data_IF_845605600274
#
_entry.id   IF_845605600274
#
_cell.length_a   1.000
_cell.length_b   1.000
_cell.length_c   1.000
_cell.angle_alpha   90.00
_cell.angle_beta   90.00
_cell.angle_gamma   90.00
#
_symmetry.space_group_name_H-M   'P 1'
#
loop_
_entity.id
_entity.type
_entity.pdbx_description
1 polymer ?
#
# COMPACT_ATOMS: atom_id res chain seq x y z
N UNK A 1 -14.43 -7.65 1.46
CA UNK A 1 -13.99 -8.33 1.33
C UNK A 1 -12.70 -8.42 2.89
N UNK A 2 -12.84 -9.77 3.71
CA UNK A 2 -11.82 -10.12 4.49
C UNK A 2 -11.17 -11.24 4.44
N UNK A 3 -9.90 -11.24 4.61
CA UNK A 3 -9.07 -12.28 4.47
C UNK A 3 -9.24 -12.89 5.39
N UNK A 4 -8.93 -13.99 5.60
CA UNK A 4 -8.98 -15.00 6.83
C UNK A 4 -7.74 -16.26 6.43
N UNK A 5 -7.19 -17.42 7.22
CA UNK A 5 -6.03 -18.24 7.41
C UNK A 5 -6.23 -19.38 6.15
N UNK A 6 -7.62 -19.82 5.58
CA UNK A 6 -7.85 -20.25 3.90
C UNK A 6 -8.51 -19.59 3.64
N UNK A 7 -8.54 -18.67 3.16
CA UNK A 7 -8.96 -17.79 2.06
C UNK A 7 -9.56 -16.68 2.26
N UNK A 8 -10.63 -16.17 1.67
CA UNK A 8 -11.58 -14.46 1.85
C UNK A 8 -12.59 -15.03 2.25
N UNK A 9 -13.43 -14.31 2.56
CA UNK A 9 -14.85 -13.63 2.44
C UNK A 9 -15.28 -12.39 1.81
N UNK A 10 -16.44 -13.03 0.89
CA UNK A 10 -16.65 -11.74 0.50
C UNK A 10 -18.51 -11.33 0.67
N UNK A 11 -18.62 -10.38 1.25
CA UNK A 11 -19.72 -9.43 1.42
C UNK A 11 -20.39 -9.10 0.17
N UNK A 12 -21.98 -9.19 -0.13
CA UNK A 12 -22.09 -8.21 -1.00
C UNK A 12 -24.12 -8.15 -0.84
N UNK A 13 -24.50 -7.17 -1.09
CA UNK A 13 -25.88 -7.16 -0.67
C UNK A 13 -26.32 -7.73 0.27
N UNK A 14 -26.01 -8.32 1.13
CA UNK A 14 -26.39 -9.16 2.37
C UNK A 14 -26.16 -10.84 2.63
N UNK A 15 -25.68 -10.82 1.54
CA UNK A 15 -24.79 -12.38 1.10
C UNK A 15 -22.90 -11.99 1.30
N UNK A 16 -22.64 -13.30 2.32
CA UNK A 16 -21.18 -13.59 2.52
C UNK A 16 -21.08 -14.82 1.61
N UNK A 17 -20.18 -14.88 0.66
CA UNK A 17 -19.62 -16.14 -0.23
C UNK A 17 -18.26 -16.17 0.72
N UNK A 18 -17.81 -17.45 0.75
CA UNK A 18 -16.39 -18.21 1.03
C UNK A 18 -15.60 -18.21 -0.22
N UNK A 19 -14.35 -17.97 0.13
CA UNK A 19 -13.53 -18.31 -1.14
C UNK A 19 -12.27 -18.94 -0.73
N UNK A 20 -12.54 -20.51 -0.96
CA UNK A 20 -11.47 -20.86 -0.55
C UNK A 20 -9.63 -20.90 -1.23
N UNK A 21 -8.99 -20.87 -0.18
CA UNK A 21 -7.71 -20.29 -1.28
C UNK A 21 -7.55 -21.71 -1.83
N UNK A 22 -6.63 -21.74 -2.35
CA UNK A 22 -5.92 -23.37 -3.19
C UNK A 22 -5.41 -24.31 -1.96
N UNK A 23 -4.75 -23.78 -1.54
CA UNK A 23 -3.62 -24.28 -0.43
C UNK A 23 -4.14 -24.73 0.83
N UNK A 24 -4.49 -25.55 1.33
CA UNK A 24 -5.44 -26.10 2.30
C UNK A 24 -4.12 -27.21 3.26
N UNK A 25 -4.61 -27.19 4.62
CA UNK A 25 -5.51 -26.29 5.31
C UNK A 25 -5.44 -24.91 5.69
N UNK A 26 -4.31 -24.54 5.12
CA UNK A 26 -3.59 -23.30 5.35
C UNK A 26 -3.21 -22.11 4.06
N UNK A 27 -3.52 -21.50 4.22
CA UNK A 27 -3.68 -20.26 2.69
C UNK A 27 -4.53 -18.60 3.05
N UNK A 28 -3.16 -18.21 4.13
CA UNK A 28 -3.80 -16.87 4.73
C UNK A 28 -3.41 -15.45 3.64
N UNK A 29 -4.68 -14.67 3.79
CA UNK A 29 -4.88 -13.71 3.18
C UNK A 29 -5.09 -12.50 4.88
N UNK A 30 -3.77 -11.44 4.75
CA UNK A 30 -3.95 -10.86 5.87
C UNK A 30 -4.33 -9.33 5.29
N UNK A 31 -3.71 -9.33 4.15
CA UNK A 31 -3.49 -7.55 3.69
C UNK A 31 -4.13 -7.17 2.43
N UNK A 32 -5.00 -6.07 2.11
CA UNK A 32 -5.78 -6.18 1.11
C UNK A 32 -5.90 -4.98 0.56
N UNK A 33 -5.11 -4.90 -0.96
CA UNK A 33 -5.49 -3.73 -1.76
C UNK A 33 -5.85 -3.49 -2.93
N UNK A 34 -6.91 -2.64 -2.60
CA UNK A 34 -8.03 -2.32 -3.70
C UNK A 34 -8.06 -1.04 -4.13
N UNK A 35 -8.51 -1.09 -5.65
CA UNK A 35 -8.75 0.18 -6.82
C UNK A 35 -9.98 0.75 -6.70
N UNK A 36 -10.29 1.60 -6.83
CA UNK A 36 -11.99 2.58 -6.49
C UNK A 36 -12.71 2.77 -8.05
N UNK A 37 -11.68 1.38 -8.61
CA UNK A 37 -12.58 1.34 -10.60
C UNK A 37 -12.30 0.13 -10.72
N UNK A 38 -11.61 -0.84 -9.85
CA UNK A 38 -11.74 -2.57 -10.22
C UNK A 38 -12.23 -2.79 -8.98
N UNK A 39 -13.35 -4.17 -9.85
CA UNK A 39 -13.53 -5.26 -8.75
C UNK A 39 -12.30 -6.49 -8.33
N UNK A 40 -11.33 -5.68 -9.07
CA UNK A 40 -10.37 -6.84 -8.40
C UNK A 40 -9.64 -6.43 -7.46
N UNK A 41 -9.22 -7.33 -6.08
CA UNK A 41 -8.32 -7.04 -4.95
C UNK A 41 -7.48 -7.57 -4.96
N UNK A 42 -5.79 -7.07 -5.00
CA UNK A 42 -4.51 -7.38 -4.47
C UNK A 42 -4.44 -8.03 -2.96
N UNK A 43 -3.93 -9.01 -2.83
CA UNK A 43 -3.41 -9.30 -1.37
C UNK A 43 -2.68 -10.47 -1.28
N UNK A 44 -2.07 -9.91 0.32
CA UNK A 44 -0.80 -11.11 0.39
C UNK A 44 -1.06 -12.16 0.70
N UNK A 45 -0.14 -13.27 0.19
CA UNK A 45 -0.93 -14.82 0.54
C UNK A 45 0.51 -15.02 1.28
N UNK A 46 0.38 -16.19 2.50
CA UNK A 46 0.97 -16.78 2.99
C UNK A 46 0.65 -18.53 3.24
N UNK A 47 1.26 -19.36 2.54
CA UNK A 47 1.15 -20.77 2.29
C UNK A 47 1.47 -21.36 3.40
N UNK A 48 2.52 -21.12 4.48
CA UNK A 48 3.03 -22.07 5.11
C UNK A 48 2.54 -21.30 6.42
N UNK A 49 2.19 -21.83 7.23
CA UNK A 49 2.04 -21.17 9.10
C UNK A 49 3.66 -21.17 9.57
N UNK A 50 4.39 -22.30 9.38
CA UNK A 50 5.36 -21.99 9.97
C UNK A 50 6.65 -21.39 9.23
N UNK A 51 6.32 -21.31 8.42
CA UNK A 51 7.43 -20.15 7.32
C UNK A 51 7.95 -18.72 8.35
N UNK A 52 9.20 -19.35 8.86
CA UNK A 52 10.03 -18.26 9.56
C UNK A 52 9.73 -16.84 8.90
N UNK A 53 9.54 -15.52 9.50
CA UNK A 53 10.00 -14.30 8.73
C UNK A 53 8.68 -13.23 8.56
N UNK A 54 8.79 -12.52 7.40
CA UNK A 54 7.72 -11.68 6.93
C UNK A 54 7.75 -11.54 5.16
N UNK A 55 8.51 -12.31 4.85
CA UNK A 55 8.86 -12.18 3.40
C UNK A 55 7.71 -13.06 3.02
N UNK A 56 7.38 -12.56 1.65
CA UNK A 56 6.24 -13.27 1.13
C UNK A 56 6.50 -13.40 -0.58
N UNK A 57 5.89 -14.41 -1.19
CA UNK A 57 6.83 -14.68 -2.67
C UNK A 57 5.59 -14.89 -3.12
N UNK A 58 4.07 -14.73 -3.10
CA UNK A 58 3.08 -14.68 -3.87
C UNK A 58 2.04 -13.69 -3.25
N UNK A 59 1.03 -13.55 -4.53
CA UNK A 59 -0.50 -12.58 -4.46
C UNK A 59 -1.21 -13.10 -4.15
N UNK A 60 -2.18 -12.86 -4.25
CA UNK A 60 -3.67 -12.84 -4.39
C UNK A 60 -4.35 -11.75 -5.19
N UNK A 61 -5.53 -12.81 -6.52
CA UNK A 61 -6.23 -11.79 -6.90
C UNK A 61 -7.83 -12.20 -6.61
N UNK A 62 -8.53 -11.63 -6.36
CA UNK A 62 -10.09 -11.95 -5.83
C UNK A 62 -10.40 -11.09 -6.67
N UNK A 63 -11.43 -11.41 -7.25
CA UNK A 63 -12.44 -10.92 -8.27
C UNK A 63 -13.81 -10.75 -7.11
N UNK A 64 -14.21 -9.62 -6.43
CA UNK A 64 -15.06 -9.34 -5.95
C UNK A 64 -16.39 -9.61 -6.49
N UNK A 65 -16.68 -9.28 -7.70
CA UNK A 65 -18.09 -9.16 -8.71
C UNK A 65 -17.87 -10.91 -9.13
N UNK A 66 -16.94 -11.38 -9.96
CA UNK A 66 -17.06 -12.85 -10.24
C UNK A 66 -17.35 -13.87 -9.15
N UNK A 67 -16.80 -13.44 -7.71
CA UNK A 67 -16.42 -14.12 -6.76
C UNK A 67 -15.31 -15.09 -6.70
N UNK A 68 -14.11 -14.95 -6.75
CA UNK A 68 -13.24 -15.90 -7.37
C UNK A 68 -11.88 -15.39 -6.38
N UNK A 69 -11.00 -16.58 -6.65
CA UNK A 69 -9.92 -16.18 -5.77
C UNK A 69 -8.37 -17.00 -6.56
N UNK A 70 -7.41 -16.23 -7.14
CA UNK A 70 -6.45 -16.91 -7.43
C UNK A 70 -4.86 -16.59 -7.00
N UNK A 71 -4.30 -17.19 -7.08
CA UNK A 71 -2.94 -17.01 -6.19
C UNK A 71 -2.24 -17.33 -7.17
N UNK A 72 -0.98 -16.23 -7.17
CA UNK A 72 0.03 -16.01 -8.25
C UNK A 72 1.48 -15.89 -7.86
N UNK A 73 2.10 -17.18 -8.33
CA UNK A 73 4.08 -16.85 -7.84
C UNK A 73 4.42 -15.56 -8.69
N UNK A 74 5.34 -14.88 -7.47
CA UNK A 74 5.92 -13.47 -7.88
C UNK A 74 7.04 -14.02 -8.73
N UNK A 75 8.25 -13.63 -9.94
CA UNK A 75 9.42 -14.10 -10.25
C UNK A 75 10.05 -14.49 -9.20
N UNK A 76 10.98 -15.28 -9.38
CA UNK A 76 12.02 -16.27 -8.72
C UNK A 76 13.04 -14.64 -7.92
N UNK A 77 12.80 -15.00 -6.68
CA UNK A 77 14.01 -14.12 -6.12
C UNK A 77 12.80 -12.64 -5.77
N UNK A 78 11.97 -12.52 -5.65
CA UNK A 78 11.17 -11.30 -5.83
C UNK A 78 10.41 -11.48 -4.41
N UNK A 79 10.71 -10.96 -3.25
CA UNK A 79 10.04 -10.97 -2.06
C UNK A 79 9.39 -9.71 -1.67
N UNK A 80 8.51 -9.72 -0.68
CA UNK A 80 7.58 -8.42 -0.22
C UNK A 80 7.45 -8.81 1.16
N UNK A 81 7.51 -7.93 1.81
CA UNK A 81 6.71 -7.73 3.22
C UNK A 81 5.05 -7.22 2.78
N UNK A 82 4.03 -6.78 3.79
CA UNK A 82 2.67 -5.82 3.46
C UNK A 82 2.83 -4.93 3.77
N UNK A 83 3.74 -4.10 4.02
CA UNK A 83 4.28 -2.66 3.91
C UNK A 83 4.63 -2.46 1.95
N UNK A 84 5.10 -3.43 1.47
CA UNK A 84 5.72 -3.45 -0.08
C UNK A 84 4.56 -3.86 -0.77
N UNK A 85 3.29 -3.36 -0.94
CA UNK A 85 2.12 -3.71 -1.74
C UNK A 85 1.33 -2.39 -1.96
N UNK A 86 1.28 -1.84 -2.93
CA UNK A 86 0.45 -0.70 -3.33
C UNK A 86 -0.67 -0.85 -4.44
N UNK A 87 -1.67 0.13 -4.43
CA UNK A 87 -2.41 0.21 -5.85
C UNK A 87 -2.11 1.01 -6.48
N UNK A 88 -2.23 1.52 -7.88
CA UNK A 88 -2.43 2.73 -8.59
C UNK A 88 -2.87 2.85 -9.88
N UNK A 89 -2.01 3.71 -10.74
CA UNK A 89 -2.69 3.94 -12.01
C UNK A 89 -3.25 2.89 -12.77
N UNK A 90 -4.16 3.31 -13.50
CA UNK A 90 -5.01 1.89 -14.43
C UNK A 90 -4.73 0.53 -13.83
N UNK A 91 -5.50 0.57 -12.39
CA UNK A 91 -6.23 -0.50 -11.92
C UNK A 91 -4.75 -1.57 -11.63
N UNK A 92 -3.20 -0.96 -11.37
CA UNK A 92 -1.84 -1.59 -11.27
C UNK A 92 -1.88 -1.85 -10.21
N UNK A 93 -0.91 -3.09 -9.89
CA UNK A 93 -0.50 -3.33 -8.05
C UNK A 93 1.06 -2.85 -8.82
N UNK A 94 1.70 -2.18 -7.02
CA UNK A 94 3.21 -2.03 -7.23
C UNK A 94 3.78 -2.95 -6.10
N UNK A 95 4.67 -3.31 -6.29
CA UNK A 95 5.04 -4.27 -5.18
C UNK A 95 7.15 -3.77 -4.79
N UNK A 96 7.27 -3.35 -3.63
CA UNK A 96 8.67 -3.09 -3.54
C UNK A 96 9.12 -4.55 -3.06
N UNK A 97 10.06 -5.00 -3.84
CA UNK A 97 11.32 -6.38 -3.73
C UNK A 97 11.81 -6.29 -2.93
N UNK A 98 12.12 -7.43 -2.10
CA UNK A 98 13.61 -7.62 -1.76
C UNK A 98 14.89 -7.50 -2.32
N UNK A 99 14.38 -7.22 -3.73
CA UNK A 99 15.76 -6.89 -5.41
C UNK A 99 15.99 -5.69 -5.27
N UNK A 100 15.29 -4.57 -4.62
CA UNK A 100 15.20 -3.24 -4.22
C UNK A 100 14.46 -2.62 -5.63
N UNK A 101 13.45 -3.27 -6.18
CA UNK A 101 12.81 -2.95 -7.42
C UNK A 101 11.28 -2.74 -7.40
N UNK A 102 10.69 -1.79 -7.84
CA UNK A 102 9.82 -1.85 -7.95
C UNK A 102 8.81 -2.79 -9.13
N UNK A 103 7.79 -3.62 -8.75
CA UNK A 103 7.56 -4.36 -9.87
C UNK A 103 6.27 -4.07 -10.24
N UNK A 104 5.62 -4.02 -11.43
CA UNK A 104 4.63 -3.86 -11.40
C UNK A 104 3.54 -4.71 -11.64
N UNK A 105 2.53 -4.97 -11.34
CA UNK A 105 1.67 -6.21 -11.00
C UNK A 105 0.44 -6.09 -12.10
N UNK A 106 -0.62 -6.75 -13.23
CA UNK A 106 -1.79 -6.29 -13.75
C UNK A 106 -2.64 -7.61 -13.05
N UNK A 107 -2.94 -7.33 -12.12
CA UNK A 107 -4.04 -8.12 -11.87
C UNK A 107 -5.39 -8.98 -12.92
N UNK A 108 -5.25 -7.85 -13.71
CA UNK A 108 -6.28 -8.57 -14.96
C UNK A 108 -5.54 -9.96 -15.64
N UNK A 109 -4.89 -9.45 -16.14
CA UNK A 109 -3.88 -10.69 -16.60
C UNK A 109 -3.04 -11.44 -15.41
N UNK A 110 -2.81 -11.17 -14.53
CA UNK A 110 -2.26 -12.23 -13.36
C UNK A 110 -0.49 -12.26 -14.09
N UNK A 111 0.33 -11.25 -13.98
CA UNK A 111 1.42 -11.05 -14.48
C UNK A 111 1.99 -9.59 -14.41
N UNK A 112 3.25 -10.20 -13.73
CA UNK A 112 4.43 -8.97 -13.67
C UNK A 112 4.69 -8.10 -14.89
N UNK A 113 4.28 -7.49 -15.07
CA UNK A 113 4.85 -6.62 -16.62
C UNK A 113 6.15 -5.37 -16.68
N UNK A 114 6.19 -5.26 -15.63
CA UNK A 114 7.70 -3.88 -15.47
C UNK A 114 7.97 -4.35 -13.89
N UNK A 115 9.31 -3.41 -14.17
CA UNK A 115 10.14 -3.62 -13.10
C UNK A 115 11.33 -2.78 -12.99
N UNK A 116 11.01 -1.58 -11.79
CA UNK A 116 12.08 -0.36 -11.98
C UNK A 116 12.82 -0.62 -10.86
N UNK A 117 14.27 -0.57 -10.91
CA UNK A 117 15.32 -0.73 -9.56
C UNK A 117 15.17 0.51 -8.85
N UNK A 118 15.07 1.10 -7.73
CA UNK A 118 14.91 2.40 -7.35
C UNK A 118 15.65 2.32 -5.60
N UNK A 119 15.63 1.27 -4.93
CA UNK A 119 16.89 1.24 -3.45
C UNK A 119 17.96 -0.18 -3.91
N UNK A 120 18.29 -0.01 -2.79
CA UNK A 120 19.66 -1.13 -2.89
C UNK A 120 18.87 -2.29 -2.63
N UNK A 121 19.01 -3.59 -2.82
CA UNK A 121 18.40 -4.49 -2.04
C UNK A 121 18.58 -5.08 -0.23
N UNK A 122 17.26 -5.84 0.22
CA UNK A 122 17.80 -5.49 1.32
C UNK A 122 16.71 -7.13 2.12
N UNK A 123 17.23 -7.44 3.19
CA UNK A 123 16.80 -8.46 3.79
C UNK A 123 15.29 -8.09 5.00
N UNK A 124 15.02 -9.35 4.85
CA UNK A 124 12.79 -9.34 5.84
C UNK A 124 13.75 -8.94 6.98
N UNK A 125 12.72 -8.31 7.76
CA UNK A 125 13.09 -7.43 9.31
C UNK A 125 12.71 -8.95 9.64
N UNK A 126 13.53 -9.13 11.06
CA UNK A 126 13.14 -10.03 12.16
C UNK A 126 12.21 -9.91 12.68
N UNK A 127 11.63 -8.93 13.28
CA UNK A 127 10.75 -8.89 14.05
C UNK A 127 9.48 -7.32 13.07
N UNK A 128 8.45 -7.82 12.43
CA UNK A 128 7.53 -6.90 12.35
C UNK A 128 7.76 -5.34 12.24
N UNK A 129 8.01 -4.78 13.63
CA UNK A 129 8.29 -3.57 13.84
C UNK A 129 9.30 -3.25 13.07
N UNK A 130 10.53 -3.98 13.12
CA UNK A 130 12.05 -3.32 12.38
C UNK A 130 11.97 -2.79 11.34
N UNK A 131 12.09 -1.75 11.18
CA UNK A 131 12.84 -0.60 9.83
C UNK A 131 13.05 -1.63 8.69
N UNK A 132 12.21 -1.28 8.02
CA UNK A 132 12.82 -2.32 6.59
C UNK A 132 11.44 -1.05 5.60
N UNK A 133 11.87 -1.34 3.63
CA UNK A 133 11.20 -0.27 2.82
C UNK A 133 9.73 -0.95 3.17
N UNK A 134 9.02 0.28 2.40
CA UNK A 134 7.31 0.68 1.93
C UNK A 134 7.32 1.31 1.05
N UNK A 135 6.29 1.19 0.41
CA UNK A 135 5.54 1.92 -0.98
C UNK A 135 4.14 2.48 -0.71
N UNK A 136 4.12 3.72 -1.39
CA UNK A 136 3.00 4.55 -1.55
C UNK A 136 2.45 4.90 -2.56
N UNK A 137 1.27 4.99 -3.47
CA UNK A 137 0.88 5.82 -4.04
C UNK A 137 0.30 7.10 -4.36
N UNK A 138 0.55 8.15 -4.78
CA UNK A 138 -0.50 9.28 -4.91
C UNK A 138 -0.19 9.44 -6.44
N UNK A 139 -1.34 9.82 -7.47
CA UNK A 139 -1.68 9.97 -8.33
C UNK A 139 -1.14 8.68 -9.57
N UNK A 140 0.33 9.41 -10.06
CA UNK A 140 0.95 8.87 -10.73
C UNK A 140 2.66 8.39 -9.81
N UNK A 141 3.08 8.94 -8.98
CA UNK A 141 3.96 8.58 -8.47
C UNK A 141 4.20 7.68 -7.10
N UNK A 142 4.72 6.71 -7.16
CA UNK A 142 5.20 6.16 -6.04
C UNK A 142 6.42 6.36 -5.23
N UNK A 143 5.83 6.45 -4.35
CA UNK A 143 6.99 6.56 -3.06
C UNK A 143 7.25 5.86 -2.00
N UNK A 144 8.94 5.27 -2.03
CA UNK A 144 9.80 4.23 -1.85
C UNK A 144 10.41 4.61 -0.47
N UNK A 145 10.04 4.16 0.68
CA UNK A 145 11.20 4.28 1.71
C UNK A 145 12.69 3.45 1.56
N UNK A 146 13.83 4.07 2.16
CA UNK A 146 15.25 3.34 2.32
C UNK A 146 15.33 3.47 3.78
N UNK A 147 14.99 2.87 4.53
CA UNK A 147 15.27 3.06 6.04
C UNK A 147 17.05 2.67 6.24
N UNK A 148 17.66 1.72 5.50
CA UNK A 148 19.13 1.97 5.74
C UNK A 148 20.09 3.36 5.30
N UNK A 149 19.29 4.13 4.09
CA UNK A 149 20.23 5.52 3.75
C UNK A 149 19.02 7.06 4.40
N UNK A 150 17.98 6.18 5.19
CA UNK A 150 17.10 7.74 6.05
C UNK A 150 16.75 8.42 4.33
N UNK A 151 16.70 7.40 3.11
CA UNK A 151 15.84 8.55 2.37
C UNK A 151 14.52 8.40 1.60
N UNK A 152 13.84 9.01 1.13
CA UNK A 152 12.59 8.73 0.19
C UNK A 152 12.85 8.76 -0.85
N UNK A 153 12.71 7.74 -1.97
CA UNK A 153 12.38 7.76 -3.73
C UNK A 153 11.46 7.86 -3.80
N UNK A 154 11.27 8.95 -5.19
CA UNK A 154 10.02 9.17 -5.90
C UNK A 154 10.26 8.39 -7.73
N UNK A 155 9.27 7.57 -7.84
CA UNK A 155 9.20 6.87 -8.94
C UNK A 155 7.84 7.37 -10.06
N UNK A 156 8.14 7.87 -10.86
CA UNK A 156 6.99 8.18 -11.72
C UNK A 156 6.63 6.92 -12.32
N UNK A 157 5.30 6.63 -12.56
CA UNK A 157 4.89 4.95 -12.82
C UNK A 157 4.28 4.70 -14.30
N UNK A 158 4.73 6.02 -14.84
CA UNK A 158 4.12 5.81 -16.22
C UNK A 158 5.30 5.55 -16.92
N UNK A 159 6.59 6.06 -16.35
CA UNK A 159 7.96 5.90 -17.82
C UNK A 159 8.97 5.40 -16.64
N UNK A 160 8.89 4.53 -15.23
CA UNK A 160 9.44 4.05 -14.83
C UNK A 160 10.70 4.96 -14.24
N UNK A 161 11.13 6.23 -14.52
CA UNK A 161 11.99 7.04 -14.24
C UNK A 161 11.94 7.49 -13.02
N UNK A 162 12.78 7.41 -11.80
CA UNK A 162 13.18 8.24 -10.76
C UNK A 162 13.16 9.92 -10.70
N UNK A 163 12.20 9.91 -10.34
CA UNK A 163 12.36 11.88 -10.30
C UNK A 163 13.41 12.26 -8.82
N UNK A 164 14.15 13.23 -10.14
CA UNK A 164 15.23 14.00 -8.79
C UNK A 164 14.23 14.70 -8.05
N UNK A 165 14.51 14.55 -6.85
CA UNK A 165 14.08 15.99 -5.78
C UNK A 165 13.95 17.03 -6.08
N UNK A 166 13.61 17.52 -6.49
CA UNK A 166 13.53 19.00 -7.01
C UNK A 166 12.86 20.00 -6.79
N UNK A 167 12.92 20.34 -5.37
CA UNK A 167 12.04 21.70 -4.80
C UNK A 167 12.29 21.14 -3.48
N UNK A 168 13.08 22.26 -2.53
CA UNK A 168 12.93 21.99 -1.17
C UNK A 168 11.80 21.89 -0.36
N UNK A 169 12.12 21.28 0.23
CA UNK A 169 10.62 21.77 1.58
C UNK A 169 10.31 23.02 2.22
N UNK A 170 9.92 23.65 1.62
CA UNK A 170 9.65 25.06 2.02
C UNK A 170 8.32 24.42 2.92
N UNK A 171 8.52 24.76 4.18
CA UNK A 171 7.55 24.67 5.21
C UNK A 171 6.57 26.04 4.32
N UNK A 172 5.28 25.72 4.81
CA UNK A 172 4.48 26.07 4.37
C UNK A 172 4.43 27.18 5.18
N UNK A 173 3.94 28.66 4.63
CA UNK A 173 4.24 30.04 5.34
C UNK A 173 3.16 29.61 6.56
N UNK A 174 3.49 29.92 7.52
CA UNK A 174 2.73 29.90 8.62
C UNK A 174 2.15 31.24 8.55
N UNK A 175 0.43 30.82 7.72
CA UNK A 175 -0.87 31.88 7.98
C UNK A 175 -0.56 32.23 9.22
N UNK A 176 0.01 33.19 9.60
CA UNK A 176 -0.13 34.06 10.95
C UNK A 176 -1.67 35.05 10.83
N UNK A 177 -2.97 33.71 10.77
CA UNK A 177 -3.99 34.64 11.65
C UNK A 177 -3.65 35.29 12.64
N UNK A 178 -3.67 37.19 11.96
CA UNK A 178 -3.46 37.77 13.19
C UNK A 178 -4.72 37.88 14.19
N UNK A 179 -4.46 37.22 15.49
CA UNK A 179 -5.28 37.41 16.70
C UNK A 179 -5.79 39.00 16.82
N UNK A 180 -7.12 38.96 17.05
CA UNK A 180 -8.14 40.17 17.33
C UNK A 180 -7.70 40.49 18.96
N UNK A 181 -6.62 41.13 18.22
CA UNK A 181 -6.07 42.39 20.09
C UNK A 181 -8.25 42.75 19.78
N UNK A 182 -8.46 43.10 21.27
CA UNK A 182 -8.76 43.77 21.99
C UNK A 182 -10.09 44.83 21.09
N UNK A 183 -10.93 44.65 20.75
CA UNK A 183 -11.65 46.30 20.96
C UNK A 183 -13.13 45.87 21.84
N UNK A 184 -12.64 46.32 22.99
CA UNK A 184 -13.96 46.81 23.33
C UNK A 184 -15.47 46.17 24.29
N UNK A 185 -14.86 46.06 25.16
CA UNK A 185 -16.49 45.56 26.10
C UNK A 185 -16.61 46.79 27.03
N UNK A 186 -17.23 48.02 26.31
CA UNK A 186 -17.96 48.93 26.58
C UNK A 186 -19.10 48.73 27.38
N UNK A 187 -18.89 48.88 28.88
CA UNK A 187 -20.12 48.66 29.86
C UNK A 187 -20.97 49.61 29.71
N UNK A 188 -22.10 49.41 29.17
CA UNK A 188 -23.75 50.23 29.45
C UNK A 188 -23.78 49.65 31.23
N UNK A 189 -23.72 50.87 31.93
CA UNK A 189 -24.69 51.56 33.16
C UNK A 189 -25.55 51.79 32.76
N UNK A 190 -26.96 51.17 33.36
CA UNK A 190 -27.79 52.35 33.19
C UNK A 190 -28.02 53.42 34.61
N UNK A 191 -28.36 54.96 33.63
CA UNK A 191 -28.60 56.04 34.54
C UNK A 191 -30.29 56.03 34.85
N UNK A 192 -30.21 55.90 36.23
CA UNK A 192 -31.59 55.95 36.99
C UNK A 192 -32.44 57.56 36.35
N UNK A 193 -33.69 57.71 36.58
CA UNK A 193 -34.49 58.47 36.84
C UNK A 193 -36.03 58.71 37.29
#
# INVERSE_FOLDING_TARGET
MFGCENGALVYDRGEVTKLDAPDQPYGRMGNTYVSETSPLVVGDYKDDPDAEGLLLDRVTVVDTEAKTLDVVDLPAGVEYTWRGVTRGPNDLAYLIGTDGAVHVFDPTTRTVTASYPVIGEWDGPARYQDAHPGISVVGDTAYVTEPATNTVHALDLTTGERRRHREPWTSRPTSSSPSPADDGYRRNRPRSR
#
